data_IF_530573894164
#
_entry.id   IF_530573894164
#
_cell.length_a   1.000
_cell.length_b   1.000
_cell.length_c   1.000
_cell.angle_alpha   90.00
_cell.angle_beta   90.00
_cell.angle_gamma   90.00
#
_symmetry.space_group_name_H-M   'P 1'
#
loop_
_entity.id
_entity.type
_entity.pdbx_description
1 polymer ?
#
# COMPACT_ATOMS: atom_id res chain seq x y z
N UNK A 1 12.17 -22.07 -11.53
CA UNK A 1 11.16 -22.52 -10.30
C UNK A 1 10.17 -21.00 -10.92
N UNK A 2 8.44 -21.29 -10.88
CA UNK A 2 7.85 -20.43 -11.51
C UNK A 2 7.25 -19.92 -10.03
N UNK A 3 7.70 -18.78 -9.75
CA UNK A 3 7.09 -18.10 -8.43
C UNK A 3 5.69 -18.45 -8.17
N UNK A 4 5.03 -18.80 -6.79
CA UNK A 4 3.78 -19.37 -6.53
C UNK A 4 3.44 -17.68 -6.88
N UNK A 5 2.07 -17.89 -7.72
CA UNK A 5 1.41 -16.97 -8.38
C UNK A 5 0.77 -15.92 -6.69
N UNK A 6 1.23 -15.48 -6.05
CA UNK A 6 0.82 -14.76 -4.77
C UNK A 6 -1.00 -13.89 -5.48
N UNK A 7 -2.06 -14.51 -4.85
CA UNK A 7 -3.46 -13.67 -5.19
C UNK A 7 -3.12 -12.39 -4.92
N UNK A 8 -3.63 -11.53 -5.84
CA UNK A 8 -3.54 -10.36 -5.86
C UNK A 8 -4.37 -9.59 -4.60
N UNK A 9 -5.16 -10.35 -3.98
CA UNK A 9 -5.90 -9.81 -2.97
C UNK A 9 -5.31 -9.48 -2.16
N UNK A 10 -4.31 -10.76 -1.56
CA UNK A 10 -3.25 -11.12 -0.50
C UNK A 10 -2.41 -9.50 -0.53
N UNK A 11 -1.32 -9.48 -1.82
CA UNK A 11 -1.13 -8.33 -1.99
C UNK A 11 -1.74 -7.30 -1.82
N UNK A 12 -2.66 -6.86 -2.08
CA UNK A 12 -3.40 -5.78 -1.51
C UNK A 12 -4.22 -5.31 0.00
N UNK A 13 -4.30 -6.50 0.43
CA UNK A 13 -4.06 -6.52 1.95
C UNK A 13 -2.96 -6.13 2.57
N UNK A 14 -2.01 -6.89 2.06
CA UNK A 14 -0.69 -6.90 2.89
C UNK A 14 0.00 -5.04 2.23
N UNK A 15 0.14 -4.39 1.40
CA UNK A 15 0.27 -3.33 0.90
C UNK A 15 -0.82 -2.05 1.79
N UNK A 16 -1.92 -2.35 1.91
CA UNK A 16 -2.70 -1.46 2.59
C UNK A 16 -2.03 -1.62 3.99
N UNK A 17 -1.81 -3.03 4.84
CA UNK A 17 -2.01 -2.65 6.31
C UNK A 17 -0.68 -1.88 6.38
N UNK A 18 0.72 -2.37 5.81
CA UNK A 18 1.85 -1.83 5.63
C UNK A 18 1.83 -0.12 5.34
N UNK A 19 0.83 0.09 4.45
CA UNK A 19 0.39 1.76 4.47
C UNK A 19 -0.45 2.58 5.85
N UNK A 20 -1.36 1.49 6.06
CA UNK A 20 -1.96 2.09 7.65
C UNK A 20 -0.94 2.33 8.75
N UNK A 21 -0.02 1.16 9.22
CA UNK A 21 1.41 1.09 9.76
C UNK A 21 2.46 2.41 9.92
N UNK A 22 2.16 3.01 8.59
CA UNK A 22 3.17 4.14 8.14
C UNK A 22 4.63 2.87 7.74
N UNK A 23 4.52 1.43 7.72
CA UNK A 23 5.90 0.80 6.90
C UNK A 23 6.18 1.09 5.58
N UNK A 24 7.56 1.80 5.46
CA UNK A 24 7.91 2.08 3.88
C UNK A 24 7.79 0.79 3.16
N UNK A 25 7.20 0.97 1.57
CA UNK A 25 7.42 0.01 0.65
C UNK A 25 8.69 -0.97 0.85
N UNK A 26 9.77 -0.73 1.11
CA UNK A 26 11.22 -1.42 1.26
C UNK A 26 11.20 -2.14 2.56
N UNK A 27 10.35 -2.19 3.36
CA UNK A 27 10.72 -2.67 4.56
C UNK A 27 9.42 -3.84 4.81
N UNK A 28 7.87 -3.30 4.12
CA UNK A 28 7.07 -3.87 3.68
C UNK A 28 7.01 -5.23 2.59
N UNK A 29 7.16 -4.89 1.53
CA UNK A 29 7.01 -5.22 0.46
C UNK A 29 8.37 -6.63 -0.10
N UNK A 30 7.41 -7.80 0.48
CA UNK A 30 8.41 -9.23 0.52
C UNK A 30 9.11 -9.41 -1.10
N UNK A 31 8.33 -9.07 -1.76
CA UNK A 31 8.29 -9.33 -3.24
C UNK A 31 9.37 -8.21 -4.10
N UNK A 32 10.14 -8.82 -5.26
CA UNK A 32 11.17 -7.84 -5.87
C UNK A 32 10.66 -6.73 -6.53
N UNK A 33 10.88 -5.79 -6.77
CA UNK A 33 9.89 -4.71 -7.33
C UNK A 33 9.73 -4.90 -8.87
N UNK A 34 10.64 -5.82 -9.48
CA UNK A 34 10.71 -5.95 -10.95
C UNK A 34 9.60 -7.23 -11.52
N UNK A 35 9.17 -7.63 -9.91
CA UNK A 35 8.24 -8.63 -10.17
C UNK A 35 6.59 -8.07 -10.35
N UNK A 36 5.97 -8.53 -11.24
CA UNK A 36 4.54 -8.24 -11.46
C UNK A 36 3.68 -7.66 -10.04
N UNK A 37 4.19 -9.00 -8.46
CA UNK A 37 3.63 -8.83 -7.32
C UNK A 37 4.14 -7.68 -6.65
N UNK A 38 5.62 -7.08 -7.13
CA UNK A 38 5.97 -5.92 -6.18
C UNK A 38 5.24 -4.76 -7.07
N UNK A 39 5.29 -4.79 -7.87
CA UNK A 39 4.45 -3.54 -8.48
C UNK A 39 3.04 -3.61 -8.30
N UNK A 40 2.38 -4.37 -7.96
CA UNK A 40 0.89 -4.58 -7.71
C UNK A 40 1.05 -4.00 -6.26
N UNK A 41 1.78 -4.60 -5.35
CA UNK A 41 1.91 -4.08 -4.33
C UNK A 41 2.50 -2.48 -4.12
N UNK A 42 3.20 -2.59 -5.02
CA UNK A 42 3.74 -0.24 -4.66
C UNK A 42 2.72 -0.20 -5.23
N UNK A 43 1.35 -0.18 -6.05
CA UNK A 43 0.39 0.62 -6.39
C UNK A 43 -0.34 0.56 -5.98
N UNK A 44 -0.91 -0.42 -5.08
CA UNK A 44 -1.85 -0.37 -3.65
C UNK A 44 -1.44 0.16 -2.79
N UNK A 45 -0.31 0.53 -2.06
CA UNK A 45 0.54 1.06 -1.09
C UNK A 45 0.32 2.26 -1.20
N UNK A 46 0.41 2.99 -2.59
CA UNK A 46 0.98 4.30 -2.73
C UNK A 46 -0.67 4.89 -2.95
N UNK A 47 -1.78 4.28 -3.73
CA UNK A 47 -3.20 4.72 -4.00
C UNK A 47 -3.66 4.71 -2.04
N UNK A 48 -3.33 3.73 -1.60
CA UNK A 48 -4.22 3.66 -0.01
C UNK A 48 -3.54 4.70 0.89
N UNK A 49 -1.97 5.02 0.47
CA UNK A 49 -1.70 6.18 1.30
C UNK A 49 -1.65 7.22 1.18
N UNK A 50 -2.33 7.64 -0.54
CA UNK A 50 -3.24 8.75 -0.82
C UNK A 50 -3.96 9.26 -0.37
N UNK A 51 -4.97 8.52 -0.48
CA UNK A 51 -6.28 8.56 0.28
C UNK A 51 -6.21 8.10 1.54
N UNK A 52 -5.45 7.72 2.90
CA UNK A 52 -5.44 8.54 4.03
C UNK A 52 -4.56 9.80 4.44
N UNK A 53 -3.83 10.11 3.30
CA UNK A 53 -3.39 11.45 3.19
C UNK A 53 -4.89 12.92 2.80
N UNK A 54 -5.24 12.13 2.02
CA UNK A 54 -6.81 12.66 1.88
C UNK A 54 -7.38 12.85 2.83
N UNK A 55 -7.87 11.63 3.24
CA UNK A 55 -8.79 11.90 4.47
C UNK A 55 -8.05 12.51 5.48
N UNK A 56 -6.88 12.43 5.90
CA UNK A 56 -6.50 13.24 7.07
C UNK A 56 -6.45 14.77 6.78
N UNK A 57 -6.45 15.05 5.35
CA UNK A 57 -6.48 16.75 5.09
C UNK A 57 -7.98 17.24 5.53
N UNK A 58 -8.89 16.12 4.71
CA UNK A 58 -10.38 16.51 5.03
C UNK A 58 -10.62 16.76 6.56
N UNK A 59 -10.49 15.68 7.51
CA UNK A 59 -10.38 16.22 8.98
C UNK A 59 -10.01 17.13 9.40
N UNK A 60 -8.57 17.38 9.07
CA UNK A 60 -7.90 19.20 9.69
C UNK A 60 -9.23 20.08 9.04
N UNK A 61 -9.60 20.24 7.97
CA UNK A 61 -10.20 21.29 7.54
C UNK A 61 -11.39 21.38 7.90
N UNK A 62 -12.13 20.40 8.27
CA UNK A 62 -13.79 20.59 9.06
C UNK A 62 -13.55 21.39 10.57
N UNK A 63 -12.45 20.75 11.54
CA UNK A 63 -12.13 21.31 12.75
C UNK A 63 -11.64 23.31 12.99
N UNK A 64 -11.55 23.44 11.86
CA UNK A 64 -11.33 24.91 11.46
C UNK A 64 -12.17 25.93 11.25
N UNK A 65 -13.60 25.39 11.85
CA UNK A 65 -14.94 26.17 11.50
C UNK A 65 -15.53 26.90 12.42
#
# INVERSE_FOLDING_TARGET
MPFPITPLATIEREAKAAAEEGKTPNDACRYPFADPAGEAFMRFYNEHREALRANAAHSIAEVSQ
#
